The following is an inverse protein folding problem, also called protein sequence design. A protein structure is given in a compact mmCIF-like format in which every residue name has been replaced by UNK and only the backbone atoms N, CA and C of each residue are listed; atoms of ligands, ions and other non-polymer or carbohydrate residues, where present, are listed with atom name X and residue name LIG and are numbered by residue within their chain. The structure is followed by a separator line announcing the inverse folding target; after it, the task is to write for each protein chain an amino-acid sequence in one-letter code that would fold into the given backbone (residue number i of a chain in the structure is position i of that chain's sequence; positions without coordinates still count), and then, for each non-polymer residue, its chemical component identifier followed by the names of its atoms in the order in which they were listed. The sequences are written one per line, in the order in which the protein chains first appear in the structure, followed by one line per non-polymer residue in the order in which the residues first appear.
data_IF_713158046378
#
_entry.id   IF_713158046378
#
_cell.length_a   1.000
_cell.length_b   1.000
_cell.length_c   1.000
_cell.angle_alpha   90.00
_cell.angle_beta   90.00
_cell.angle_gamma   90.00
#
_symmetry.space_group_name_H-M   'P 1'
#
loop_
_entity.id
_entity.type
_entity.pdbx_description
1 polymer ?
#
# COMPACT_ATOMS: atom_id res chain seq x y z
N UNK A 1 -20.07 -22.31 -5.83
CA UNK A 1 -19.63 -20.59 -6.57
C UNK A 1 -19.43 -19.69 -5.67
N UNK A 2 -20.80 -19.52 -4.78
CA UNK A 2 -20.35 -17.78 -3.60
C UNK A 2 -19.11 -18.38 -2.93
N UNK A 3 -18.77 -19.59 -2.47
CA UNK A 3 -17.33 -19.76 -1.85
C UNK A 3 -16.01 -19.46 -2.37
N UNK A 4 -16.11 -19.47 -3.76
CA UNK A 4 -14.63 -18.69 -4.28
C UNK A 4 -15.09 -16.86 -4.60
N UNK A 5 -16.37 -17.06 -4.89
CA UNK A 5 -16.58 -15.22 -5.04
C UNK A 5 -16.68 -14.34 -4.39
N UNK A 6 -16.96 -14.63 -3.08
CA UNK A 6 -16.87 -13.49 -1.91
C UNK A 6 -15.32 -13.18 -1.45
N UNK A 7 -14.75 -14.14 -1.64
CA UNK A 7 -12.71 -14.03 -1.21
C UNK A 7 -12.43 -13.19 -2.20
N UNK A 8 -12.84 -13.63 -3.33
CA UNK A 8 -12.29 -12.81 -4.47
C UNK A 8 -12.59 -11.32 -4.51
N UNK A 9 -13.92 -11.17 -4.32
CA UNK A 9 -14.48 -9.94 -4.78
C UNK A 9 -13.44 -9.39 -3.30
N UNK A 10 -13.37 -9.63 -2.60
CA UNK A 10 -13.38 -8.65 -1.02
C UNK A 10 -11.55 -8.42 -0.98
N UNK A 11 -10.78 -9.42 -1.97
CA UNK A 11 -9.31 -9.42 -2.39
C UNK A 11 -8.95 -8.34 -3.34
N UNK A 12 -9.92 -7.91 -4.15
CA UNK A 12 -9.92 -6.77 -5.35
C UNK A 12 -10.41 -5.61 -5.01
N UNK A 13 -11.31 -5.43 -3.79
CA UNK A 13 -11.65 -4.19 -3.15
C UNK A 13 -10.62 -3.93 -1.86
N UNK A 14 -10.18 -4.82 -1.40
CA UNK A 14 -8.94 -4.39 -0.49
C UNK A 14 -7.42 -3.72 -1.68
N UNK A 15 -7.21 -4.94 -2.60
CA UNK A 15 -6.06 -3.91 -3.45
C UNK A 15 -6.51 -2.74 -4.07
N UNK A 16 -7.60 -3.06 -4.67
CA UNK A 16 -8.43 -0.89 -5.02
C UNK A 16 -7.77 -0.02 -3.92
N UNK A 17 -8.46 -0.15 -2.67
CA UNK A 17 -8.31 0.49 -1.64
C UNK A 17 -6.69 0.97 -1.46
N UNK A 18 -6.09 0.17 -1.28
CA UNK A 18 -4.66 0.38 -1.14
C UNK A 18 -3.80 0.94 -2.23
N UNK A 19 -3.65 0.06 -3.49
CA UNK A 19 -3.13 0.51 -4.46
C UNK A 19 -3.98 2.08 -4.60
N UNK A 20 -4.94 2.18 -4.64
CA UNK A 20 -5.69 3.46 -5.58
C UNK A 20 -5.31 4.15 -4.61
N UNK A 21 -5.65 4.50 -3.47
CA UNK A 21 -5.32 5.28 -2.25
C UNK A 21 -3.83 5.50 -2.25
N UNK A 22 -2.68 4.54 -2.84
CA UNK A 22 -1.46 5.16 -2.63
C UNK A 22 -1.45 5.96 -4.38
N UNK A 23 -1.88 5.40 -5.41
CA UNK A 23 -2.23 6.37 -6.54
C UNK A 23 -3.10 7.88 -6.19
N UNK A 24 -4.04 7.69 -5.76
CA UNK A 24 -4.42 9.55 -5.12
C UNK A 24 -3.23 9.86 -4.33
N UNK A 25 -2.86 9.55 -3.23
CA UNK A 25 -1.88 10.14 -2.39
C UNK A 25 -0.78 10.66 -3.07
N UNK A 26 0.10 10.10 -3.91
CA UNK A 26 0.89 10.24 -4.99
C UNK A 26 0.82 11.86 -6.23
N UNK A 27 -0.45 11.10 -6.78
CA UNK A 27 -0.49 11.79 -7.98
C UNK A 27 -1.59 13.33 -7.95
N UNK A 28 -1.99 13.26 -6.93
CA UNK A 28 -3.53 13.73 -6.84
C UNK A 28 -3.30 14.82 -5.76
N UNK A 29 -3.20 14.34 -4.34
CA UNK A 29 -3.03 15.16 -2.98
C UNK A 29 -1.85 15.39 -2.82
N UNK A 30 -0.69 14.96 -2.98
CA UNK A 30 0.40 15.33 -3.25
C UNK A 30 1.04 16.74 -4.46
N UNK A 31 0.50 17.00 -5.19
CA UNK A 31 0.59 18.17 -5.93
C UNK A 31 -0.24 19.47 -5.42
N UNK A 32 -1.49 18.83 -4.95
CA UNK A 32 -2.72 20.09 -4.50
C UNK A 32 -2.23 20.21 -3.43
N UNK A 33 -1.47 19.57 -2.52
CA UNK A 33 -0.98 19.75 -0.97
C UNK A 33 -0.12 20.72 -0.96
N UNK A 34 1.06 20.90 -2.54
CA UNK A 34 2.20 21.90 -2.37
C UNK A 34 1.79 22.99 -3.23
N UNK A 35 0.60 23.03 -3.87
CA UNK A 35 -0.49 24.26 -4.23
C UNK A 35 -0.85 25.13 -3.26
N UNK A 36 -1.70 24.34 -2.87
CA UNK A 36 -2.54 24.81 -1.34
C UNK A 36 -2.51 25.18 -0.34
N UNK A 37 -0.61 24.84 0.29
CA UNK A 37 -0.47 24.63 1.51
C UNK A 37 1.06 24.93 1.74
N UNK A 38 1.15 25.99 2.72
CA UNK A 38 3.09 26.22 3.19
C UNK A 38 3.52 24.81 3.92
N UNK A 39 5.05 25.00 4.30
CA UNK A 39 5.74 23.74 4.11
C UNK A 39 5.35 23.52 5.82
N UNK A 40 5.03 23.96 6.96
CA UNK A 40 4.60 23.13 8.14
C UNK A 40 3.11 22.64 7.53
N UNK A 41 2.18 23.56 7.45
CA UNK A 41 0.78 23.21 7.45
C UNK A 41 0.67 21.90 6.49
N UNK A 42 1.07 21.52 5.37
CA UNK A 42 1.46 20.62 4.44
C UNK A 42 2.15 19.04 5.54
N UNK A 43 3.23 19.60 6.09
CA UNK A 43 3.58 17.97 7.03
C UNK A 43 2.10 18.06 7.91
N UNK A 44 1.91 18.93 8.75
CA UNK A 44 0.63 18.19 9.82
C UNK A 44 -0.36 17.36 8.94
N UNK A 45 -0.80 18.46 7.26
CA UNK A 45 -1.70 17.41 7.00
C UNK A 45 -1.34 16.20 6.28
N UNK A 46 -0.91 15.74 5.90
CA UNK A 46 0.32 14.19 5.84
C UNK A 46 0.08 13.54 7.10
N UNK A 47 0.70 14.07 8.10
CA UNK A 47 0.53 13.55 9.51
C UNK A 47 -1.46 12.83 9.74
N UNK A 48 -1.69 13.89 9.21
CA UNK A 48 -3.35 13.21 9.29
C UNK A 48 -3.94 12.00 8.55
N UNK A 49 -3.40 12.84 7.08
CA UNK A 49 -3.63 11.63 6.13
C UNK A 49 -3.08 10.08 6.17
N UNK A 50 -1.69 10.04 6.72
CA UNK A 50 -1.24 8.78 7.04
C UNK A 50 -1.80 7.98 8.18
N UNK A 51 -2.32 8.96 9.14
CA UNK A 51 -3.04 8.16 10.38
C UNK A 51 -4.27 7.77 10.03
N UNK A 52 -4.90 8.34 8.98
CA UNK A 52 -6.06 7.70 8.63
C UNK A 52 -6.40 6.64 7.67
N UNK A 53 -5.25 7.04 6.40
CA UNK A 53 -5.12 5.96 5.04
C UNK A 53 -4.08 4.50 5.88
N UNK A 54 -3.57 5.04 7.00
CA UNK A 54 -2.93 3.69 7.40
C UNK A 54 -3.95 2.70 8.15
N UNK A 55 -4.83 2.92 8.83
CA UNK A 55 -5.46 2.01 9.72
C UNK A 55 -6.52 1.62 8.13
N UNK A 56 -6.75 1.92 7.54
CA UNK A 56 -7.47 1.32 5.55
C UNK A 56 -6.09 0.66 5.19
N UNK A 57 -5.29 0.67 4.96
CA UNK A 57 -4.28 -0.10 4.37
C UNK A 57 -4.25 -1.33 5.49
N UNK A 58 -3.71 -0.75 6.77
CA UNK A 58 -4.36 -2.32 7.62
C UNK A 58 -5.63 -3.55 7.82
N UNK A 59 -6.24 -2.98 7.57
CA UNK A 59 -7.69 -3.65 6.69
C UNK A 59 -7.63 -4.09 5.89
N UNK A 60 -6.74 -3.36 4.67
CA UNK A 60 -6.52 -3.83 3.44
C UNK A 60 -5.46 -5.36 3.30
N UNK A 61 -4.59 -4.79 4.45
CA UNK A 61 -3.94 -6.44 4.56
C UNK A 61 -3.85 -7.14 4.72
N UNK A 62 -4.99 -7.56 6.16
CA UNK A 62 -5.71 -8.32 6.17
C UNK A 62 -6.90 -9.19 6.22
N UNK A 63 -7.80 -8.29 5.39
CA UNK A 63 -8.29 -9.28 3.91
C UNK A 63 -7.29 -9.67 2.74
N UNK A 64 -6.47 -8.90 2.55
CA UNK A 64 -6.19 -9.55 0.91
C UNK A 64 -5.09 -10.87 1.61
N UNK A 65 -4.65 -11.06 2.34
CA UNK A 65 -3.79 -12.09 2.88
C UNK A 65 -4.75 -13.25 3.55
N UNK A 66 -5.83 -13.34 4.29
CA UNK A 66 -6.69 -14.11 4.18
C UNK A 66 -7.53 -14.56 2.82
N UNK A 67 -8.17 -13.48 2.43
CA UNK A 67 -8.62 -14.03 1.06
C UNK A 67 -7.73 -14.28 0.18
N UNK A 68 -6.77 -14.17 -0.25
CA UNK A 68 -5.53 -14.82 -1.02
C UNK A 68 -5.17 -16.31 -0.48
N UNK A 69 -4.73 -16.54 0.74
CA UNK A 69 -4.83 -18.00 1.29
C UNK A 69 -5.66 -19.01 0.79
N UNK A 70 -7.30 -18.18 1.09
CA UNK A 70 -8.56 -19.08 1.12
C UNK A 70 -8.97 -19.13 -0.19
N UNK A 71 -8.45 -18.57 -1.31
CA UNK A 71 -8.47 -18.75 -2.26
C UNK A 71 -7.22 -19.85 -3.56
N UNK A 72 -5.77 -19.61 -2.49
CA UNK A 72 -5.21 -20.18 -2.70
C UNK A 72 -5.66 -21.94 -2.37
N UNK A 73 -6.10 -22.40 -1.46
CA UNK A 73 -6.50 -23.69 -0.98
C UNK A 73 -7.47 -24.14 -1.78
N UNK A 74 -8.73 -23.23 -1.95
CA UNK A 74 -9.91 -23.56 -2.39
C UNK A 74 -9.68 -23.64 -3.67
N UNK A 75 -8.82 -23.39 -4.59
CA UNK A 75 -8.78 -23.29 -6.03
C UNK A 75 -7.52 -24.06 -6.89
N UNK A 76 -6.13 -24.02 -6.16
CA UNK A 76 -5.22 -24.04 -6.61
C UNK A 76 -4.82 -25.37 -5.91
N UNK A 77 -5.31 -25.44 -4.55
CA UNK A 77 -4.46 -26.95 -4.06
C UNK A 77 -3.21 -26.55 -3.15
N UNK A 78 -3.01 -25.08 -2.88
CA UNK A 78 -1.99 -24.92 -2.03
C UNK A 78 -0.63 -23.69 -3.21
N UNK A 79 0.39 -23.58 -2.67
CA UNK A 79 1.21 -22.84 -3.05
C UNK A 79 1.97 -23.65 -4.36
N UNK A 80 2.27 -24.78 -4.18
CA UNK A 80 2.88 -25.51 -5.55
C UNK A 80 2.47 -25.63 -6.65
N UNK A 81 0.87 -26.09 -6.59
CA UNK A 81 0.25 -26.07 -7.47
C UNK A 81 -0.60 -24.90 -7.65
N UNK A 82 -0.02 -23.66 -7.48
CA UNK A 82 -0.30 -22.05 -7.82
C UNK A 82 0.05 -22.26 -9.26
N UNK A 83 -0.70 -20.76 -10.12
CA UNK A 83 -0.11 -20.83 -11.24
C UNK A 83 1.16 -19.80 -10.82
N UNK A 84 2.41 -19.80 -11.81
CA UNK A 84 3.40 -18.67 -11.72
C UNK A 84 3.08 -17.49 -11.42
N UNK A 85 2.08 -16.59 -11.99
CA UNK A 85 1.41 -15.21 -11.75
C UNK A 85 0.73 -14.98 -10.23
N UNK A 86 0.48 -16.45 -9.93
CA UNK A 86 0.09 -16.25 -8.36
C UNK A 86 1.33 -16.22 -7.38
N UNK A 87 2.23 -16.83 -7.65
CA UNK A 87 3.45 -17.04 -7.03
C UNK A 87 4.17 -15.71 -6.93
N UNK A 88 3.89 -15.20 -7.95
CA UNK A 88 4.47 -13.31 -8.27
C UNK A 88 3.48 -12.38 -7.38
N UNK A 89 2.16 -12.46 -7.78
CA UNK A 89 1.65 -11.47 -6.72
C UNK A 89 1.51 -11.99 -5.50
N UNK A 90 1.73 -13.07 -4.71
CA UNK A 90 2.24 -13.40 -3.33
C UNK A 90 3.40 -12.91 -3.21
N UNK A 91 4.58 -12.94 -3.91
CA UNK A 91 5.89 -12.37 -3.95
C UNK A 91 6.13 -10.59 -3.60
N UNK A 92 5.24 -9.90 -4.67
CA UNK A 92 5.12 -8.93 -4.60
C UNK A 92 4.62 -8.37 -3.32
N UNK A 93 3.10 -8.74 -2.98
CA UNK A 93 2.37 -8.60 -1.67
C UNK A 93 3.41 -8.32 -0.64
N UNK A 94 3.96 -9.91 -0.18
CA UNK A 94 5.01 -9.35 0.29
C UNK A 94 5.94 -8.40 0.55
N UNK A 95 6.79 -8.00 -0.72
CA UNK A 95 7.62 -7.01 -0.72
C UNK A 95 7.24 -5.66 -0.70
N UNK A 96 5.56 -5.95 -0.94
CA UNK A 96 4.84 -4.57 -0.62
C UNK A 96 4.22 -3.83 0.47
N UNK A 97 4.07 -5.07 1.48
CA UNK A 97 4.32 -5.42 2.66
C UNK A 97 4.87 -4.84 3.63
N UNK A 98 6.44 -5.48 2.86
CA UNK A 98 8.11 -4.94 3.98
C UNK A 98 7.89 -3.48 3.87
N UNK A 99 7.99 -3.11 2.76
CA UNK A 99 7.94 -1.03 2.26
C UNK A 99 7.12 -0.92 3.19
N UNK A 100 5.67 -0.73 3.40
CA UNK A 100 4.68 -0.20 4.72
C UNK A 100 5.13 -0.46 5.78
N UNK A 101 5.50 -1.84 6.14
CA UNK A 101 6.18 -2.51 7.73
C UNK A 101 7.32 -0.85 8.19
N UNK A 102 8.39 -0.91 7.24
CA UNK A 102 9.73 -0.07 7.37
C UNK A 102 8.72 1.31 7.35
N UNK A 103 7.91 1.88 6.70
CA UNK A 103 7.37 3.50 6.49
C UNK A 103 6.87 3.67 7.64
N UNK A 104 5.95 2.70 7.99
CA UNK A 104 4.78 3.02 9.73
C UNK A 104 5.34 2.79 11.03
N UNK A 105 6.51 1.63 10.92
CA UNK A 105 7.86 1.49 11.70
C UNK A 105 8.49 2.43 12.31
N UNK A 106 9.30 2.94 11.15
CA UNK A 106 10.52 3.86 11.20
C UNK A 106 9.90 5.31 10.92
N UNK A 107 9.59 5.60 9.67
CA UNK A 107 9.80 6.55 9.25
C UNK A 107 8.45 7.98 9.68
N UNK A 108 7.37 6.75 9.86
CA UNK A 108 6.12 7.76 10.75
C UNK A 108 6.49 8.05 11.79
N UNK A 109 7.12 7.61 13.11
CA UNK A 109 7.30 8.17 14.31
C UNK A 109 8.47 8.92 14.38
N UNK A 110 9.35 9.12 13.25
CA UNK A 110 10.31 9.61 12.95
C UNK A 110 9.59 11.33 12.29
N UNK A 111 9.27 11.12 11.40
CA UNK A 111 8.21 12.47 11.20
C UNK A 111 7.50 12.95 12.16
N UNK A 112 6.51 12.20 13.06
CA UNK A 112 5.61 12.98 13.81
C UNK A 112 6.40 13.18 14.79
N UNK A 113 7.80 13.06 15.55
CA UNK A 113 9.05 13.74 16.38
C UNK A 113 9.33 15.11 15.64
N UNK A 114 9.71 15.05 14.45
CA UNK A 114 10.14 16.50 13.40
C UNK A 114 9.35 17.18 13.75
N UNK A 115 7.90 16.67 13.43
CA UNK A 115 6.84 18.05 13.63
C UNK A 115 5.95 18.26 15.20
N UNK A 116 6.62 17.55 16.18
CA UNK A 116 6.23 17.47 17.46
C UNK A 116 7.26 18.69 17.82
N UNK A 117 8.35 18.68 17.49
CA UNK A 117 9.40 19.25 17.69
C UNK A 117 9.71 20.47 16.69
N UNK A 118 8.88 20.99 16.59
CA UNK A 118 8.71 22.20 14.38
C UNK A 118 9.95 22.00 14.33
N UNK A 119 10.72 20.93 13.97
CA UNK A 119 12.05 20.37 13.12
C UNK A 119 11.17 20.48 11.50
N UNK A 120 11.04 21.57 10.65
CA UNK A 120 10.16 21.66 9.63
C UNK A 120 11.38 20.90 8.48
N UNK A 121 12.61 20.93 8.82
CA UNK A 121 13.57 20.87 7.61
C UNK A 121 13.76 19.33 7.73
N UNK A 122 14.19 18.82 9.02
CA UNK A 122 13.93 17.00 9.19
C UNK A 122 12.51 16.48 8.64
N UNK A 123 11.24 17.58 9.49
CA UNK A 123 10.14 16.99 8.58
C UNK A 123 10.42 16.43 7.67
N UNK A 124 10.28 17.83 6.76
CA UNK A 124 10.62 17.98 4.98
C UNK A 124 11.21 16.81 4.47
N UNK A 125 12.41 16.29 4.80
CA UNK A 125 13.43 15.55 4.64
C UNK A 125 12.74 14.28 5.01
N UNK A 126 11.73 13.87 6.08
CA UNK A 126 11.19 12.44 6.07
C UNK A 126 10.71 12.30 5.17
N UNK A 127 9.71 13.06 5.15
CA UNK A 127 8.61 13.22 4.11
C UNK A 127 8.63 12.59 3.06
N UNK A 128 10.09 13.04 2.02
CA UNK A 128 10.39 12.87 1.07
C UNK A 128 10.89 11.52 0.96
N UNK A 129 11.74 11.03 1.82
CA UNK A 129 12.28 9.96 2.05
C UNK A 129 10.66 8.63 2.34
N UNK A 130 9.52 8.99 2.73
CA UNK A 130 8.03 8.40 2.95
C UNK A 130 7.29 8.87 1.32
N UNK A 131 7.95 9.36 0.70
CA UNK A 131 7.12 9.15 -0.40
C UNK A 131 7.71 8.58 -1.50
N UNK A 132 9.41 8.56 -1.18
CA UNK A 132 9.81 7.71 -2.38
C UNK A 132 9.55 5.96 -2.14
N UNK A 133 9.34 5.83 -1.18
CA UNK A 133 8.92 4.33 -0.18
C UNK A 133 7.90 4.49 -0.93
N UNK A 134 6.60 5.01 -0.65
CA UNK A 134 5.11 4.82 -1.04
C UNK A 134 5.27 4.82 -2.73
N UNK A 135 6.19 5.55 -3.26
CA UNK A 135 5.94 5.50 -5.23
C UNK A 135 6.37 4.12 -5.47
N UNK A 136 8.14 3.77 -4.68
CA UNK A 136 8.35 2.56 -5.19
C UNK A 136 6.71 1.35 -4.73
N UNK A 137 6.16 1.64 -3.48
CA UNK A 137 5.13 0.47 -3.22
C UNK A 137 4.30 0.41 -4.42
N UNK A 138 3.91 1.97 -4.76
CA UNK A 138 2.95 1.74 -5.52
C UNK A 138 3.44 1.11 -7.07
N UNK A 139 4.23 1.76 -7.72
CA UNK A 139 5.05 0.54 -9.28
C UNK A 139 4.96 -0.47 -8.67
N UNK A 140 5.34 -1.03 -7.53
CA UNK A 140 5.29 -2.99 -7.78
C UNK A 140 3.71 -3.11 -7.06
N UNK A 141 2.91 -2.14 -6.54
CA UNK A 141 1.46 -2.72 -6.81
C UNK A 141 0.69 -2.69 -8.20
N UNK A 142 0.78 -1.61 -8.54
CA UNK A 142 0.44 -1.57 -10.17
C UNK A 142 1.26 -2.51 -10.94
N UNK A 143 2.23 -3.06 -11.32
CA UNK A 143 2.76 -4.43 -11.77
C UNK A 143 2.53 -5.74 -11.10
N UNK A 144 1.96 -6.01 -9.65
CA UNK A 144 1.41 -6.94 -9.28
C UNK A 144 -0.04 -6.85 -10.28
N UNK A 145 -0.92 -5.97 -9.57
CA UNK A 145 -2.17 -5.74 -10.13
C UNK A 145 -2.02 -6.47 -11.98
N UNK A 146 -1.12 -5.76 -12.94
CA UNK A 146 -1.06 -6.02 -14.09
C UNK A 146 -0.60 -7.42 -14.17
N UNK A 147 0.16 -8.06 -13.80
CA UNK A 147 0.70 -9.62 -13.55
C UNK A 147 -0.64 -10.34 -13.50
N UNK A 148 -1.58 -10.03 -12.19
CA UNK A 148 -2.83 -10.65 -11.52
C UNK A 148 -4.03 -10.63 -12.90
N UNK A 149 -3.53 -9.58 -13.80
CA UNK A 149 -5.19 -9.57 -14.36
C UNK A 149 -4.71 -9.53 -15.51
N UNK A 150 -3.29 -9.73 -16.22
CA UNK A 150 -3.36 -10.16 -17.82
C UNK A 150 -3.10 -11.70 -17.88
N UNK A 151 -2.86 -12.27 -16.40
CA UNK A 151 -2.85 -14.17 -15.92
C UNK A 151 -2.02 -14.60 -17.29
N UNK A 152 -0.59 -13.59 -17.26
CA UNK A 152 0.63 -14.01 -18.48
C UNK A 152 0.92 -15.50 -17.66
N UNK A 153 1.28 -16.23 -18.56
CA UNK A 153 2.04 -17.43 -18.68
C UNK A 153 3.31 -17.26 -18.53
N UNK A 154 3.51 -17.00 -17.31
CA UNK A 154 5.02 -17.12 -17.12
C UNK A 154 5.70 -18.03 -16.58
#
# INVERSE_FOLDING_TARGET
MLAFALPYTLHVLAALVWVGGMFFAWLILRPAAVVALEGPARLRLWLEVFRRFFGWVWLAVAVLAISGIGMLHLRFGGFDAAPRHVQVMIGGGIAMFALFMRVQALLLPELRAAVQAEDWASGAAVLGRIRRMVGINLLLGVAVVAVASSRLPL
#
